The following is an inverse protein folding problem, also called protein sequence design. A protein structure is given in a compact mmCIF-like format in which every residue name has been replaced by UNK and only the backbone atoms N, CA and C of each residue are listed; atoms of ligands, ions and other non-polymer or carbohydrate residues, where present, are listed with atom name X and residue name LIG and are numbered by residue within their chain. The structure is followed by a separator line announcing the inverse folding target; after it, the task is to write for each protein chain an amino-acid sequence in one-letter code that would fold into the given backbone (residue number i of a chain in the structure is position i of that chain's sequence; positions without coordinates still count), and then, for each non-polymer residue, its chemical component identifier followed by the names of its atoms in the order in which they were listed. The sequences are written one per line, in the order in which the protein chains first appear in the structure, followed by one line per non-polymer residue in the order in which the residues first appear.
data_IF_206383988825
#
_entry.id   IF_206383988825
#
_cell.length_a   1.000
_cell.length_b   1.000
_cell.length_c   1.000
_cell.angle_alpha   90.00
_cell.angle_beta   90.00
_cell.angle_gamma   90.00
#
_symmetry.space_group_name_H-M   'P 1'
#
loop_
_entity.id
_entity.type
_entity.pdbx_description
1 polymer ?
#
# COMPACT_ATOMS: atom_id res chain seq x y z
N UNK A 1 14.61 -8.73 8.87
CA UNK A 1 13.92 -9.85 8.49
C UNK A 1 14.61 -11.10 8.00
N UNK A 2 14.60 -11.99 9.32
CA UNK A 2 15.79 -13.11 9.17
C UNK A 2 14.63 -14.31 9.00
N UNK A 3 13.02 -14.52 9.10
CA UNK A 3 12.47 -15.73 8.64
C UNK A 3 12.86 -16.17 7.47
N UNK A 4 12.60 -17.66 7.46
CA UNK A 4 12.73 -18.73 5.61
C UNK A 4 12.18 -17.66 4.99
N UNK A 5 10.80 -16.96 5.29
CA UNK A 5 10.08 -16.86 4.36
C UNK A 5 9.43 -14.68 4.14
N UNK A 6 9.49 -14.80 3.05
CA UNK A 6 9.56 -13.00 3.39
C UNK A 6 7.99 -13.23 3.57
N UNK A 7 6.92 -13.75 3.43
CA UNK A 7 5.46 -13.94 3.42
C UNK A 7 4.31 -13.73 2.48
N UNK A 8 3.06 -13.36 2.51
CA UNK A 8 2.25 -13.40 1.55
C UNK A 8 1.89 -12.12 1.27
N UNK A 9 1.64 -11.94 0.17
CA UNK A 9 0.99 -11.27 -0.80
C UNK A 9 0.09 -11.06 -0.94
N UNK A 10 -1.12 -10.49 -0.88
CA UNK A 10 -2.79 -10.56 -1.48
C UNK A 10 -2.55 -9.35 -2.45
N UNK A 11 -3.03 -9.72 -3.32
CA UNK A 11 -3.84 -8.39 -4.64
C UNK A 11 -4.76 -8.74 -4.82
N UNK A 12 -6.05 -7.86 -4.65
CA UNK A 12 -7.52 -7.65 -5.00
C UNK A 12 -7.54 -6.40 -5.78
N UNK A 13 -8.13 -7.21 -7.21
CA UNK A 13 -7.90 -5.98 -8.37
C UNK A 13 -9.42 -6.25 -8.69
N UNK A 14 -9.79 -4.48 -8.98
CA UNK A 14 -11.22 -4.76 -9.14
C UNK A 14 -11.49 -3.72 -10.68
N UNK A 15 -11.67 -4.32 -11.50
CA UNK A 15 -11.58 -3.71 -13.11
C UNK A 15 -13.11 -3.29 -12.97
N UNK A 16 -14.47 -4.33 -12.62
CA UNK A 16 -15.39 -4.52 -13.04
C UNK A 16 -16.71 -3.96 -11.56
N UNK A 17 -17.30 -3.62 -11.90
CA UNK A 17 -18.28 -3.40 -10.32
C UNK A 17 -20.04 -3.92 -10.88
N UNK A 18 -20.67 -4.30 -10.21
CA UNK A 18 -22.00 -4.46 -9.88
C UNK A 18 -22.82 -3.48 -10.36
N UNK A 19 -23.78 -3.30 -11.77
CA UNK A 19 -24.31 -2.14 -11.84
C UNK A 19 -24.94 -1.15 -11.32
N UNK A 20 -25.74 -1.89 -10.04
CA UNK A 20 -26.12 -0.80 -9.32
C UNK A 20 -25.40 0.10 -8.20
N UNK A 21 -24.30 -0.30 -8.17
CA UNK A 21 -22.93 0.85 -7.88
C UNK A 21 -22.62 2.05 -8.81
N UNK A 22 -23.24 1.72 -9.91
CA UNK A 22 -23.18 3.04 -10.90
C UNK A 22 -21.34 3.14 -11.09
N UNK A 23 -20.54 2.88 -10.44
CA UNK A 23 -19.20 2.76 -10.86
C UNK A 23 -18.93 2.50 -12.04
N UNK A 24 -17.80 3.20 -12.79
CA UNK A 24 -17.41 2.82 -13.91
C UNK A 24 -16.38 1.66 -14.09
N UNK A 25 -15.89 1.07 -15.01
CA UNK A 25 -15.20 0.30 -15.59
C UNK A 25 -13.37 0.97 -15.14
N UNK A 26 -12.44 0.07 -14.47
CA UNK A 26 -11.14 1.04 -13.50
C UNK A 26 -10.41 0.64 -15.47
N UNK A 27 -10.89 0.54 -15.95
CA UNK A 27 -9.52 -0.09 -17.35
C UNK A 27 -8.12 0.70 -16.80
N UNK A 28 -7.26 -0.57 -17.23
CA UNK A 28 -5.14 -0.05 -17.00
C UNK A 28 -5.25 -0.81 -15.21
N UNK A 29 -6.08 -0.90 -15.14
CA UNK A 29 -6.08 -1.91 -13.29
C UNK A 29 -5.06 -3.23 -13.92
N UNK A 30 -5.67 -3.94 -14.77
CA UNK A 30 -4.89 -5.02 -15.05
C UNK A 30 -3.39 -4.84 -15.29
N UNK A 31 -2.88 -3.73 -15.83
CA UNK A 31 -1.43 -3.39 -15.92
C UNK A 31 -0.74 -3.31 -14.42
N UNK A 32 -1.46 -2.27 -13.18
CA UNK A 32 -1.13 -2.26 -11.89
C UNK A 32 -0.94 -3.49 -11.14
N UNK A 33 -2.04 -4.47 -11.47
CA UNK A 33 -1.95 -5.84 -10.92
C UNK A 33 -1.15 -6.71 -10.96
N UNK A 34 -0.57 -6.88 -12.34
CA UNK A 34 0.76 -7.33 -12.63
C UNK A 34 2.08 -6.69 -13.08
N UNK A 35 2.61 -5.59 -12.78
CA UNK A 35 3.16 -4.80 -11.86
C UNK A 35 3.58 -5.19 -10.68
N UNK A 36 2.65 -4.98 -9.57
CA UNK A 36 2.68 -5.60 -8.16
C UNK A 36 2.89 -7.16 -8.54
N UNK A 37 2.14 -7.68 -8.84
CA UNK A 37 2.50 -9.58 -8.62
C UNK A 37 4.58 -9.65 -9.17
N UNK A 38 4.78 -8.47 -10.25
CA UNK A 38 6.26 -9.01 -10.51
C UNK A 38 7.13 -8.30 -9.40
N UNK A 39 6.83 -7.19 -9.05
CA UNK A 39 8.00 -6.59 -8.58
C UNK A 39 7.72 -7.56 -6.73
N UNK A 40 6.62 -7.92 -6.01
CA UNK A 40 6.34 -8.06 -5.14
C UNK A 40 6.94 -9.95 -5.17
N UNK A 41 6.68 -10.47 -6.23
CA UNK A 41 7.51 -12.13 -6.32
C UNK A 41 8.97 -11.77 -6.75
N UNK A 42 9.38 -10.58 -7.26
CA UNK A 42 10.96 -10.70 -7.03
C UNK A 42 11.85 -9.75 -5.54
N UNK A 43 10.38 -9.51 -4.66
CA UNK A 43 11.13 -8.89 -3.35
C UNK A 43 10.99 -11.04 -2.32
N UNK A 44 10.51 -11.32 -3.32
CA UNK A 44 10.11 -13.12 -2.35
C UNK A 44 8.74 -13.16 -1.63
N UNK A 45 8.09 -12.45 -1.83
CA UNK A 45 6.84 -12.38 -1.63
C UNK A 45 6.09 -13.88 -2.22
N UNK A 46 5.65 -14.63 -1.49
CA UNK A 46 4.20 -15.58 -2.13
C UNK A 46 2.78 -14.66 -2.51
N UNK A 47 2.52 -14.33 -3.61
CA UNK A 47 1.83 -13.65 -4.49
C UNK A 47 0.44 -14.55 -4.34
N UNK A 48 -0.94 -13.73 -3.83
CA UNK A 48 -2.20 -14.38 -4.45
C UNK A 48 -2.95 -13.58 -4.95
N UNK A 49 -3.51 -13.57 -6.03
CA UNK A 49 -3.99 -12.63 -7.19
C UNK A 49 -5.75 -12.89 -6.84
N UNK A 50 -6.24 -11.96 -6.83
CA UNK A 50 -7.79 -12.03 -6.76
C UNK A 50 -8.84 -11.29 -7.63
N UNK A 51 -9.36 -11.48 -8.69
CA UNK A 51 -10.11 -10.43 -9.56
C UNK A 51 -10.91 -10.86 -9.60
N UNK A 52 -12.38 -9.08 -9.14
CA UNK A 52 -13.43 -8.88 -9.09
C UNK A 52 -14.45 -9.55 -8.70
N UNK A 53 -13.88 -9.89 -7.32
CA UNK A 53 -14.41 -10.72 -5.71
C UNK A 53 -15.57 -9.43 -5.43
N UNK A 54 -16.59 -10.58 -4.93
CA UNK A 54 -17.85 -10.00 -3.91
C UNK A 54 -16.75 -9.73 -2.78
N UNK A 55 -17.47 -8.74 -1.92
CA UNK A 55 -17.30 -8.02 -0.23
C UNK A 55 -17.06 -9.23 0.46
N UNK A 56 -18.25 -10.26 0.14
CA UNK A 56 -17.89 -11.53 1.27
C UNK A 56 -16.55 -12.16 0.59
N UNK A 57 -16.83 -12.36 -0.15
CA UNK A 57 -15.56 -13.35 -0.90
C UNK A 57 -13.99 -12.94 -0.20
N UNK A 58 -13.89 -11.36 -0.71
CA UNK A 58 -12.82 -10.80 0.15
C UNK A 58 -12.89 -10.59 1.46
N UNK A 59 -13.86 -10.42 1.98
CA UNK A 59 -13.44 -10.61 3.52
C UNK A 59 -13.55 -12.01 3.82
N UNK A 60 -13.86 -13.23 3.24
CA UNK A 60 -13.20 -14.72 3.32
C UNK A 60 -12.14 -15.11 3.23
N UNK A 61 -11.45 -14.56 1.66
CA UNK A 61 -10.22 -14.71 1.83
C UNK A 61 -9.20 -13.77 2.93
N UNK A 62 -9.48 -12.50 3.37
CA UNK A 62 -8.49 -11.96 4.29
C UNK A 62 -8.86 -12.99 5.85
N UNK A 63 -9.88 -13.44 5.60
CA UNK A 63 -9.98 -13.80 6.78
C UNK A 63 -8.78 -15.25 7.10
N UNK A 64 -9.46 -15.92 5.84
CA UNK A 64 -8.53 -17.24 6.14
C UNK A 64 -7.24 -16.14 5.74
N UNK A 65 -6.55 -15.89 5.02
CA UNK A 65 -5.23 -15.34 5.17
C UNK A 65 -4.66 -15.16 6.65
N UNK A 66 -5.48 -14.18 7.13
CA UNK A 66 -5.13 -13.80 8.87
C UNK A 66 -5.06 -14.72 9.79
N UNK A 67 -5.91 -15.81 9.67
CA UNK A 67 -5.97 -18.04 10.00
C UNK A 67 -4.53 -18.49 9.99
N UNK A 68 -3.79 -18.10 8.88
CA UNK A 68 -2.84 -18.77 8.40
C UNK A 68 -1.56 -18.67 9.21
N UNK A 69 -0.24 -20.04 9.24
CA UNK A 69 0.20 -19.29 10.07
C UNK A 69 1.41 -18.53 9.46
N UNK A 70 1.96 -17.33 9.78
CA UNK A 70 2.91 -16.66 9.18
C UNK A 70 4.25 -16.60 10.48
N UNK A 71 4.30 -17.62 11.23
CA UNK A 71 5.51 -18.15 12.40
C UNK A 71 6.61 -17.57 11.46
N UNK A 72 6.99 -18.45 10.44
CA UNK A 72 8.36 -18.01 9.99
C UNK A 72 8.02 -17.15 8.67
N UNK A 73 7.13 -16.09 8.14
CA UNK A 73 6.85 -15.15 7.41
C UNK A 73 7.85 -13.86 8.21
N UNK A 74 8.40 -13.36 7.33
CA UNK A 74 8.88 -11.98 7.95
C UNK A 74 7.82 -10.87 8.06
N UNK A 75 6.97 -10.68 7.39
CA UNK A 75 6.20 -9.21 6.92
C UNK A 75 4.54 -10.31 5.78
N UNK A 76 3.30 -9.20 6.02
CA UNK A 76 2.49 -9.83 5.53
C UNK A 76 2.42 -8.23 4.53
N UNK A 77 1.50 -8.65 3.48
CA UNK A 77 0.93 -7.38 2.19
C UNK A 77 -0.36 -7.41 2.02
N UNK A 78 -1.27 -6.61 1.80
CA UNK A 78 -2.05 -6.55 1.22
C UNK A 78 -2.67 -5.35 0.30
N UNK A 79 -3.17 -5.67 -0.66
CA UNK A 79 -3.31 -4.59 -1.89
C UNK A 79 -4.45 -4.27 -2.24
N UNK A 80 -5.22 -3.44 -2.52
CA UNK A 80 -6.37 -3.23 -2.81
C UNK A 80 -6.11 -2.30 -4.07
N UNK A 81 -6.57 -2.59 -5.31
CA UNK A 81 -6.79 -1.65 -6.79
C UNK A 81 -8.72 -1.83 -6.92
N UNK A 82 -8.99 -1.12 -6.56
CA UNK A 82 -10.40 -0.72 -6.59
C UNK A 82 -10.60 1.00 -6.61
N UNK A 83 -12.11 1.66 -7.23
CA UNK A 83 -12.45 2.45 -6.32
C UNK A 83 -12.03 2.22 -4.85
N UNK A 84 -12.74 3.48 -4.15
CA UNK A 84 -12.62 4.51 -2.71
C UNK A 84 -13.71 5.47 -2.81
N UNK A 85 -14.35 5.31 -1.46
CA UNK A 85 -15.02 6.46 -0.56
C UNK A 85 -14.65 6.52 0.75
N UNK A 86 -13.90 7.55 1.15
CA UNK A 86 -13.81 8.01 2.30
C UNK A 86 -12.63 6.44 3.26
N UNK A 87 -13.49 5.96 4.55
CA UNK A 87 -12.66 4.90 4.88
C UNK A 87 -13.06 3.41 4.61
N UNK A 88 -13.94 3.72 3.17
CA UNK A 88 -14.42 2.15 2.38
C UNK A 88 -13.58 2.05 1.03
N UNK A 89 -13.32 0.88 0.64
CA UNK A 89 -12.73 0.43 -0.56
C UNK A 89 -14.20 -0.75 -1.20
N UNK A 90 -13.95 -0.50 -2.64
CA UNK A 90 -14.91 -1.21 -3.33
C UNK A 90 -14.57 -2.73 -3.35
N UNK A 91 -15.26 -3.56 -3.52
CA UNK A 91 -15.01 -5.12 -4.05
C UNK A 91 -16.45 -4.97 -5.21
N UNK A 92 -16.45 -5.62 -5.82
CA UNK A 92 -17.57 -5.71 -6.95
C UNK A 92 -19.24 -5.85 -6.56
N UNK A 93 -19.36 -5.89 -5.69
CA UNK A 93 -21.07 -5.66 -5.32
C UNK A 93 -21.58 -5.03 -3.67
N UNK A 94 -20.29 -4.26 -3.13
CA UNK A 94 -20.36 -3.71 -1.84
C UNK A 94 -19.02 -2.66 -1.99
N UNK A 95 -19.11 -1.91 -1.07
CA UNK A 95 -17.97 -2.03 0.35
C UNK A 95 -17.93 -2.10 1.46
N UNK A 96 -16.32 -2.36 1.51
CA UNK A 96 -15.85 -2.62 2.74
C UNK A 96 -14.70 -1.64 3.41
N UNK A 97 -15.62 -1.77 4.71
CA UNK A 97 -14.72 -1.01 5.61
C UNK A 97 -13.67 -1.02 5.42
N UNK A 98 -12.31 -0.05 5.43
CA UNK A 98 -10.59 -0.32 5.80
C UNK A 98 -10.69 -1.10 7.07
N UNK A 99 -11.47 -0.44 7.84
CA UNK A 99 -10.70 -0.67 9.59
C UNK A 99 -11.09 -2.38 9.52
N UNK A 100 -12.33 -2.74 8.94
CA UNK A 100 -13.12 -3.96 9.15
C UNK A 100 -11.53 -4.74 8.52
N UNK A 101 -10.97 -4.81 7.44
CA UNK A 101 -9.93 -5.69 7.05
C UNK A 101 -8.72 -5.72 7.69
N UNK A 102 -8.63 -4.60 7.98
CA UNK A 102 -6.88 -4.02 8.84
C UNK A 102 -7.61 -4.99 10.63
N UNK A 103 -8.34 -4.92 11.26
CA UNK A 103 -8.75 -5.58 12.12
C UNK A 103 -7.89 -7.08 12.24
N UNK A 104 -8.92 -7.48 11.63
CA UNK A 104 -8.26 -9.23 11.19
C UNK A 104 -6.90 -9.20 11.37
N UNK A 105 -5.90 -8.22 10.76
CA UNK A 105 -4.50 -8.58 11.84
C UNK A 105 -4.03 -8.03 12.79
N UNK A 106 -4.66 -7.31 13.51
CA UNK A 106 -4.42 -7.48 14.84
C UNK A 106 -3.93 -8.12 15.52
N UNK A 107 -2.38 -7.83 16.40
CA UNK A 107 -1.43 -8.66 17.36
C UNK A 107 -2.60 -9.63 18.16
N UNK A 108 -3.82 -9.24 18.80
CA UNK A 108 -4.98 -9.79 19.26
C UNK A 108 -5.51 -10.73 18.68
N UNK A 109 -5.82 -10.59 17.41
CA UNK A 109 -6.49 -11.58 16.14
C UNK A 109 -5.67 -12.41 15.58
N UNK A 110 -4.38 -12.27 14.83
CA UNK A 110 -3.31 -12.78 14.55
C UNK A 110 -2.00 -12.81 14.98
N UNK A 111 -1.63 -14.00 16.26
CA UNK A 111 -0.56 -13.70 16.82
C UNK A 111 1.02 -13.85 16.05
N UNK A 112 0.35 -14.71 15.07
CA UNK A 112 1.74 -15.33 14.28
C UNK A 112 2.54 -13.73 13.51
N UNK A 113 1.52 -13.10 13.39
CA UNK A 113 2.04 -11.49 12.78
C UNK A 113 2.20 -10.76 13.97
N UNK A 114 2.54 -11.01 15.68
CA UNK A 114 2.63 -9.85 16.47
C UNK A 114 4.62 -9.34 16.34
N UNK A 115 5.03 -8.63 16.15
CA UNK A 115 6.10 -7.91 16.01
C UNK A 115 6.78 -7.64 14.76
N UNK A 116 5.72 -8.35 13.41
CA UNK A 116 6.24 -8.38 12.11
C UNK A 116 5.06 -7.60 11.51
N UNK A 117 6.03 -6.68 10.14
CA UNK A 117 5.21 -5.56 9.73
C UNK A 117 3.90 -6.32 8.59
N UNK A 118 3.08 -5.53 8.80
CA UNK A 118 1.76 -5.73 8.42
C UNK A 118 1.45 -4.59 7.34
N UNK A 119 1.83 -4.54 5.68
CA UNK A 119 1.42 -3.27 4.79
C UNK A 119 0.39 -3.68 4.00
N UNK A 120 -0.23 -2.35 4.31
CA UNK A 120 -1.77 -2.41 3.36
C UNK A 120 -1.24 -1.27 2.45
N UNK A 121 -1.39 -1.62 1.00
CA UNK A 121 -1.66 -0.65 -0.02
C UNK A 121 -2.65 -0.33 -0.63
N UNK A 122 -3.35 0.81 -0.79
CA UNK A 122 -4.42 1.47 -1.11
C UNK A 122 -4.70 1.85 -1.89
N UNK A 123 -4.81 1.55 -3.59
CA UNK A 123 -4.89 2.55 -4.90
C UNK A 123 -6.00 2.64 -4.88
N UNK A 124 -6.96 3.63 -4.79
CA UNK A 124 -8.40 4.00 -4.62
C UNK A 124 -8.70 5.76 -4.62
N UNK A 125 -9.37 6.23 -4.72
CA UNK A 125 -9.79 7.44 -4.50
C UNK A 125 -9.93 7.54 -3.16
N UNK A 126 -10.09 8.63 -2.52
CA UNK A 126 -10.25 9.32 -1.20
C UNK A 126 -10.73 10.18 -0.77
N UNK A 127 -12.34 10.38 -1.65
CA UNK A 127 -12.81 12.15 -1.86
C UNK A 127 -12.95 12.37 -3.29
N UNK A 128 -13.17 13.44 -3.86
CA UNK A 128 -13.88 14.43 -4.90
C UNK A 128 -12.96 15.40 -4.88
N UNK A 129 -11.97 15.81 -4.70
CA UNK A 129 -10.85 17.04 -4.65
C UNK A 129 -10.03 16.72 -5.80
N UNK A 130 -9.78 17.99 -7.06
CA UNK A 130 -8.34 17.83 -7.56
C UNK A 130 -7.72 18.60 -6.97
N UNK A 131 -6.16 18.11 -6.58
CA UNK A 131 -5.15 18.37 -6.56
C UNK A 131 -4.76 20.03 -7.40
N UNK A 132 -4.72 21.08 -6.64
CA UNK A 132 -3.94 22.01 -7.97
C UNK A 132 -2.55 22.13 -7.46
N UNK A 133 -1.52 22.54 -8.98
CA UNK A 133 -0.65 22.94 -8.91
C UNK A 133 0.02 24.29 -8.74
N UNK A 134 0.92 23.81 -7.73
CA UNK A 134 1.40 25.64 -6.99
C UNK A 134 2.70 25.55 -7.75
N UNK A 135 3.51 26.51 -7.72
CA UNK A 135 5.21 26.58 -8.07
C UNK A 135 5.69 27.15 -6.72
N UNK A 136 6.81 26.13 -6.62
CA UNK A 136 7.63 26.18 -5.73
C UNK A 136 8.87 27.41 -5.99
N UNK A 137 9.04 28.11 -5.46
CA UNK A 137 10.20 28.91 -5.27
C UNK A 137 11.38 29.21 -4.54
N UNK A 138 11.53 27.60 -4.00
CA UNK A 138 12.69 27.21 -2.82
C UNK A 138 12.73 25.88 -2.93
N UNK A 139 14.14 25.57 -3.41
CA UNK A 139 14.95 24.61 -3.48
C UNK A 139 16.09 24.21 -2.29
N UNK A 140 15.82 24.23 -1.46
CA UNK A 140 16.76 23.81 -0.37
C UNK A 140 16.50 22.49 0.52
N UNK A 141 17.21 21.65 0.04
CA UNK A 141 17.86 20.59 0.80
C UNK A 141 18.74 21.14 2.08
N UNK A 142 17.81 20.65 3.60
CA UNK A 142 18.21 21.11 4.84
C UNK A 142 18.59 19.26 5.09
N UNK A 143 19.70 18.92 5.27
CA UNK A 143 19.86 17.75 5.60
C UNK A 143 19.87 18.11 7.12
N UNK A 144 19.11 17.58 8.16
CA UNK A 144 19.19 17.50 9.53
C UNK A 144 19.70 16.28 9.79
N UNK A 145 20.63 16.18 10.97
CA UNK A 145 21.64 15.15 11.58
C UNK A 145 20.44 14.76 12.74
N UNK A 146 20.28 13.60 12.89
CA UNK A 146 19.49 13.34 14.04
C UNK A 146 20.39 12.81 15.12
N UNK A 147 20.63 13.38 16.21
CA UNK A 147 21.14 13.08 17.67
C UNK A 147 20.62 11.49 17.92
N UNK A 148 21.61 10.40 17.43
CA UNK A 148 21.57 9.35 18.30
C UNK A 148 21.44 9.41 19.82
N UNK A 149 20.55 8.91 20.70
CA UNK A 149 20.65 8.53 22.42
C UNK A 149 20.96 7.17 21.96
N UNK A 150 21.69 6.83 22.60
CA UNK A 150 21.65 5.26 23.00
C UNK A 150 21.39 4.77 24.46
N UNK A 151 20.44 3.68 24.20
CA UNK A 151 20.00 3.68 25.57
C UNK A 151 20.83 2.15 26.31
N UNK A 152 21.03 1.75 26.75
CA UNK A 152 21.39 -0.04 27.12
C UNK A 152 20.60 -0.67 27.42
N UNK A 153 20.56 -2.08 26.86
CA UNK A 153 19.58 -2.88 27.60
C UNK A 153 19.65 -4.01 28.13
N UNK A 154 19.84 -4.26 29.49
CA UNK A 154 19.95 -5.32 30.04
C UNK A 154 19.41 -6.24 30.22
N UNK A 155 19.03 -7.46 29.84
CA UNK A 155 18.17 -8.78 30.37
C UNK A 155 16.87 -8.73 29.13
N UNK A 156 16.56 -10.35 29.16
CA UNK A 156 15.60 -10.38 27.71
C UNK A 156 14.23 -9.92 29.01
N UNK A 157 14.02 -8.71 28.63
CA UNK A 157 12.21 -8.39 29.07
C UNK A 157 11.69 -9.13 27.59
N UNK A 158 10.66 -9.68 28.33
CA UNK A 158 8.92 -10.09 27.52
C UNK A 158 8.53 -8.55 27.32
N UNK A 159 9.06 -8.25 25.90
CA UNK A 159 8.20 -6.52 25.77
C UNK A 159 7.04 -6.71 24.75
N UNK A 160 5.42 -6.34 25.53
CA UNK A 160 4.35 -6.25 25.09
C UNK A 160 4.01 -5.13 24.18
N UNK A 161 3.41 -5.65 23.04
CA UNK A 161 3.41 -4.51 21.90
C UNK A 161 1.98 -3.84 21.85
N UNK A 162 1.45 -2.72 21.65
CA UNK A 162 -0.06 -2.75 21.64
C UNK A 162 -0.58 -3.64 20.14
N UNK A 163 -1.35 -4.17 20.41
CA UNK A 163 -1.70 -4.79 19.52
C UNK A 163 -2.35 -4.03 18.08
N UNK A 164 -2.55 -2.84 17.59
CA UNK A 164 -1.94 -2.20 16.59
C UNK A 164 -1.38 -1.72 16.33
N UNK A 165 0.23 -2.33 16.96
CA UNK A 165 1.26 -1.92 16.12
C UNK A 165 2.06 -2.91 15.01
N UNK A 166 2.69 -2.03 14.31
CA UNK A 166 3.70 -2.61 13.08
C UNK A 166 2.46 -2.35 12.00
N UNK A 167 1.66 -1.69 11.80
CA UNK A 167 0.86 -1.80 10.77
C UNK A 167 1.66 0.20 9.95
N UNK A 168 1.71 -0.57 8.36
CA UNK A 168 1.94 0.36 7.32
C UNK A 168 0.95 0.27 6.80
N UNK A 169 -0.18 1.71 6.48
CA UNK A 169 -0.40 2.07 5.30
C UNK A 169 -0.95 3.03 4.47
N UNK A 170 -0.70 2.76 3.38
CA UNK A 170 0.09 3.52 2.03
C UNK A 170 -1.22 3.51 0.96
N UNK A 171 -1.31 5.20 0.74
CA UNK A 171 -2.54 5.16 0.11
C UNK A 171 -2.07 5.98 -1.52
N UNK A 172 -2.46 5.81 -2.51
CA UNK A 172 -2.21 6.34 -3.36
C UNK A 172 -2.26 8.25 -3.52
N UNK A 173 -3.33 8.41 -2.71
CA UNK A 173 -3.53 9.82 -2.57
C UNK A 173 -3.71 10.30 -1.04
N UNK A 174 -3.76 11.84 -1.03
CA UNK A 174 -4.11 12.13 0.58
C UNK A 174 -5.81 12.25 0.34
N UNK A 175 -6.60 12.43 2.30
CA UNK A 175 -7.77 12.01 2.36
C UNK A 175 -8.32 13.44 1.95
N UNK A 176 -9.65 13.42 0.47
CA UNK A 176 -10.50 14.19 0.19
C UNK A 176 -10.43 14.14 -1.16
N UNK A 177 -9.22 13.64 -1.87
CA UNK A 177 -8.43 13.61 -3.43
C UNK A 177 -8.69 12.60 -4.22
N UNK A 178 -8.75 13.02 -5.91
CA UNK A 178 -8.82 12.23 -6.76
C UNK A 178 -7.17 11.43 -6.69
N UNK A 179 -7.14 9.91 -7.09
CA UNK A 179 -6.37 9.55 -7.42
C UNK A 179 -6.03 9.00 -9.20
N UNK A 180 -5.29 9.39 -9.70
CA UNK A 180 -5.50 9.13 -11.65
C UNK A 180 -4.70 8.15 -11.97
N UNK A 181 -5.26 7.56 -13.00
CA UNK A 181 -4.65 6.46 -13.80
C UNK A 181 -4.77 6.23 -14.91
N UNK A 182 -3.90 6.05 -16.03
CA UNK A 182 -3.48 5.58 -16.93
C UNK A 182 -4.42 4.19 -17.49
N UNK A 183 -5.57 4.53 -19.21
CA UNK A 183 -6.03 3.41 -19.28
C UNK A 183 -5.53 2.21 -19.81
N UNK A 184 -4.34 2.39 -19.91
CA UNK A 184 -3.47 1.44 -20.47
C UNK A 184 -1.99 1.34 -19.80
N UNK A 185 -1.92 2.09 -19.06
CA UNK A 185 -0.08 1.93 -18.38
C UNK A 185 -0.46 1.42 -16.54
N UNK A 186 -1.42 1.91 -16.50
CA UNK A 186 -2.15 1.81 -14.86
C UNK A 186 -1.99 3.24 -14.17
N UNK A 187 -2.34 2.83 -12.75
CA UNK A 187 -2.14 3.99 -11.80
C UNK A 187 -1.12 5.15 -11.64
N UNK A 188 -0.79 5.76 -11.45
CA UNK A 188 0.39 6.82 -11.15
C UNK A 188 1.53 6.20 -10.09
N UNK A 189 0.77 5.98 -8.93
CA UNK A 189 0.97 5.74 -7.91
C UNK A 189 1.57 4.71 -7.43
N UNK A 190 0.84 3.78 -8.75
CA UNK A 190 1.67 1.89 -8.46
C UNK A 190 2.22 1.69 -9.43
N UNK A 191 2.22 2.47 -11.06
CA UNK A 191 3.58 2.64 -11.88
C UNK A 191 5.02 3.27 -10.98
N UNK A 192 4.73 3.93 -10.22
CA UNK A 192 6.13 4.55 -9.67
C UNK A 192 6.69 3.86 -8.27
N UNK A 193 5.65 3.09 -7.59
CA UNK A 193 5.97 2.43 -6.37
C UNK A 193 7.06 1.23 -7.04
N UNK A 194 6.23 0.37 -7.67
CA UNK A 194 6.99 -0.85 -9.02
C UNK A 194 8.14 -0.50 -9.41
N UNK A 195 8.23 0.55 -9.95
CA UNK A 195 9.43 1.19 -10.72
C UNK A 195 10.45 1.17 -9.49
N UNK A 196 10.22 2.25 -8.35
CA UNK A 196 11.09 1.96 -7.27
C UNK A 196 11.43 0.94 -6.36
N UNK A 197 10.33 0.06 -6.22
CA UNK A 197 10.75 -0.92 -5.56
C UNK A 197 11.63 -2.14 -6.68
N UNK A 198 11.71 -2.04 -7.68
CA UNK A 198 12.99 -2.76 -8.92
C UNK A 198 14.07 -2.08 -8.52
N UNK A 199 14.50 -0.89 -8.40
CA UNK A 199 15.53 0.05 -8.34
C UNK A 199 15.94 -0.04 -7.59
N UNK A 200 15.04 0.05 -6.01
CA UNK A 200 15.92 0.63 -4.78
C UNK A 200 15.01 -0.31 -3.46
N UNK A 201 14.14 -1.46 -4.10
CA UNK A 201 13.54 -2.35 -3.04
C UNK A 201 14.54 -3.44 -2.06
N UNK A 202 15.46 -3.43 -2.51
CA UNK A 202 16.76 -4.24 -1.48
C UNK A 202 17.34 -3.32 -0.54
N UNK A 203 17.69 -2.00 -1.06
CA UNK A 203 18.60 -0.83 -0.60
C UNK A 203 18.19 0.16 0.08
N UNK A 204 16.67 0.78 -0.09
CA UNK A 204 15.97 1.90 0.71
C UNK A 204 15.41 1.12 1.72
N UNK A 205 15.29 1.70 3.09
CA UNK A 205 14.09 1.77 3.90
C UNK A 205 12.79 2.27 3.36
N UNK A 206 12.16 1.40 4.09
CA UNK A 206 10.34 1.28 3.16
C UNK A 206 10.05 2.63 2.92
N UNK A 207 10.00 3.35 4.57
CA UNK A 207 9.17 4.82 4.47
C UNK A 207 10.35 5.92 3.41
N UNK A 208 11.73 5.45 3.23
CA UNK A 208 12.40 6.22 2.51
C UNK A 208 11.90 6.30 0.89
N UNK A 209 11.10 4.34 0.52
CA UNK A 209 11.06 4.10 -0.61
C UNK A 209 10.28 5.11 -1.16
N UNK A 210 8.76 4.79 -0.19
CA UNK A 210 7.68 5.23 -0.03
C UNK A 210 8.01 7.11 -0.44
N UNK A 211 8.78 7.70 0.33
CA UNK A 211 9.16 9.23 0.64
C UNK A 211 9.61 9.53 -1.29
N UNK A 212 10.56 8.98 -1.95
CA UNK A 212 10.78 8.78 -3.34
C UNK A 212 9.58 8.46 -4.23
N UNK A 213 8.71 7.57 -3.84
CA UNK A 213 7.41 7.49 -4.64
C UNK A 213 7.00 8.62 -4.45
N UNK A 214 6.11 9.31 -3.43
CA UNK A 214 5.71 10.44 -3.45
C UNK A 214 6.24 11.75 -4.29
N UNK A 215 7.61 12.20 -3.96
CA UNK A 215 8.35 13.53 -5.09
C UNK A 215 7.75 12.27 -6.47
N UNK A 216 8.02 11.21 -7.37
CA UNK A 216 7.92 10.82 -8.03
C UNK A 216 6.58 11.35 -8.80
N UNK A 217 5.12 10.73 -8.17
CA UNK A 217 3.68 11.37 -8.36
C UNK A 217 3.72 12.61 -8.21
N UNK A 218 4.61 13.39 -7.41
CA UNK A 218 4.03 14.78 -7.41
C UNK A 218 4.59 15.29 -8.74
N UNK A 219 5.64 15.08 -9.13
CA UNK A 219 5.44 15.57 -10.62
C UNK A 219 4.98 15.36 -11.81
N UNK A 220 4.10 14.21 -11.66
CA UNK A 220 3.40 14.04 -13.16
C UNK A 220 2.48 15.09 -12.76
N UNK A 221 1.55 15.54 -14.09
CA UNK A 221 0.39 16.10 -14.46
C UNK A 221 -0.85 15.18 -15.25
N UNK A 222 -1.83 15.83 -15.19
CA UNK A 222 -2.69 15.68 -16.31
C UNK A 222 -3.00 15.99 -17.48
N UNK A 223 -2.28 15.69 -18.45
CA UNK A 223 -2.12 16.21 -19.52
C UNK A 223 -3.10 15.83 -20.23
N UNK A 224 -4.09 14.68 -20.70
CA UNK A 224 -4.98 14.56 -21.49
C UNK A 224 -5.92 13.87 -20.80
N UNK A 225 -7.30 14.65 -20.41
CA UNK A 225 -8.93 14.04 -20.15
C UNK A 225 -9.56 14.29 -20.40
N UNK A 226 -10.68 13.19 -20.53
CA UNK A 226 -12.07 13.65 -21.16
C UNK A 226 -12.81 14.95 -19.87
N UNK A 227 -12.44 14.90 -19.13
CA UNK A 227 -13.00 15.78 -17.55
C UNK A 227 -11.79 16.69 -17.50
N UNK A 228 -12.38 17.98 -17.97
CA UNK A 228 -12.02 18.98 -18.32
C UNK A 228 -11.18 19.70 -17.25
N UNK A 229 -11.97 19.33 -16.01
CA UNK A 229 -11.55 20.11 -14.19
C UNK A 229 -10.44 19.06 -13.86
N UNK A 230 -9.82 18.10 -14.29
CA UNK A 230 -9.10 17.11 -14.27
C UNK A 230 -7.91 17.26 -15.27
N UNK A 231 -7.81 18.50 -15.80
CA UNK A 231 -6.40 19.09 -16.68
C UNK A 231 -5.56 19.99 -15.78
N UNK A 232 -4.31 19.50 -16.03
CA UNK A 232 -3.39 19.89 -15.14
C UNK A 232 -3.36 19.53 -13.88
N UNK A 233 -4.15 18.68 -13.29
CA UNK A 233 -4.18 18.47 -11.38
C UNK A 233 -3.02 17.63 -11.47
N UNK A 234 -3.19 17.40 -10.19
CA UNK A 234 -1.64 16.58 -9.72
C UNK A 234 -1.88 15.45 -8.78
N UNK A 235 -1.02 14.89 -8.12
CA UNK A 235 -1.44 14.19 -7.04
C UNK A 235 -0.72 13.71 -6.11
N UNK A 236 -0.70 13.89 -4.85
CA UNK A 236 -0.02 13.62 -3.64
C UNK A 236 -0.11 11.87 -3.15
N UNK A 237 0.82 10.97 -2.82
CA UNK A 237 0.35 9.86 -1.69
C UNK A 237 0.56 9.91 -0.63
N UNK A 238 0.41 9.61 0.42
CA UNK A 238 0.76 9.33 1.54
C UNK A 238 0.74 8.05 2.52
N UNK A 239 1.15 8.10 3.44
CA UNK A 239 1.32 7.09 4.31
C UNK A 239 1.37 7.12 5.27
N UNK A 240 0.96 6.34 6.73
CA UNK A 240 0.75 6.54 8.30
C UNK A 240 1.60 5.02 8.48
N UNK A 241 2.47 5.20 9.24
CA UNK A 241 3.43 4.19 9.34
C UNK A 241 3.29 4.25 11.02
N UNK A 242 3.11 3.07 11.84
CA UNK A 242 2.88 2.56 13.13
C UNK A 242 3.61 1.19 13.14
N UNK A 243 5.16 1.19 12.49
CA UNK A 243 5.90 0.14 12.38
C UNK A 243 6.97 0.75 13.59
N UNK A 244 7.59 -0.22 14.62
CA UNK A 244 8.31 0.03 15.46
C UNK A 244 9.75 -0.08 15.54
N UNK A 245 10.29 -0.66 13.90
CA UNK A 245 11.55 -1.01 13.36
C UNK A 245 11.49 -0.26 12.24
N UNK A 246 12.77 -0.38 11.49
CA UNK A 246 13.04 -0.02 9.97
C UNK A 246 12.70 -1.17 9.17
N UNK A 247 11.93 -1.27 8.13
CA UNK A 247 11.73 -1.93 7.50
C UNK A 247 12.41 -2.44 6.30
N UNK A 248 13.50 -3.12 5.58
CA UNK A 248 13.86 -3.16 4.71
C UNK A 248 14.05 -4.45 3.99
N UNK A 249 13.55 -4.63 2.71
CA UNK A 249 13.26 -5.74 1.95
C UNK A 249 14.74 -7.05 1.71
N UNK A 250 16.04 -6.82 2.14
CA UNK A 250 17.04 -7.13 1.74
C UNK A 250 17.01 -8.76 1.38
N UNK A 251 17.78 -9.04 -0.05
CA UNK A 251 17.81 -10.38 -0.71
C UNK A 251 17.79 -11.38 0.22
N UNK A 252 16.89 -12.33 -0.01
CA UNK A 252 16.89 -13.75 0.95
C UNK A 252 17.85 -15.11 0.44
N UNK A 253 18.62 -15.39 1.11
CA UNK A 253 19.83 -16.12 1.09
C UNK A 253 18.92 -17.70 0.43
N UNK A 254 19.44 -18.10 -0.80
CA UNK A 254 18.99 -19.49 -1.53
C UNK A 254 19.10 -20.61 -0.40
#
# INVERSE_FOLDING_TARGET
MNHQRRGVALIFNHEHFFWQLMLPDRRGTMADRNNLKRSLTDLGFEVRLFDDLKAEDVQQKIYEASMDDHSNADCFVCVFLSHGVDDHIYAYDDKIKIQTITDMFRGDKCQSLVGKPKIFILQACRGDKHDDPVIAHDSTDSSSEALVNETEVDAAVVYTLPAGADFIMCYSVAQGYYSHRDTVNGSWYIQDLCETLRKHGSSLEFTELLTVVNRKVSYRRVDVCKDVNALGKKQIPCFASMLTKKLYFHPKSK
#
